data_IF_515543422377
#
_entry.id   IF_515543422377
#
_cell.length_a   1.000
_cell.length_b   1.000
_cell.length_c   1.000
_cell.angle_alpha   90.00
_cell.angle_beta   90.00
_cell.angle_gamma   90.00
#
_symmetry.space_group_name_H-M   'P 1'
#
loop_
_entity.id
_entity.type
_entity.pdbx_description
1 polymer ?
#
# COMPACT_ATOMS: atom_id res chain seq x y z
N UNK A 1 -1.31 -0.20 0.15
CA UNK A 1 -1.23 -1.60 0.23
C UNK A 1 0.07 -2.10 0.97
N UNK A 2 0.35 -3.23 1.71
CA UNK A 2 1.32 -3.66 1.88
C UNK A 2 2.04 -4.74 0.83
N UNK A 3 3.07 -4.81 0.28
CA UNK A 3 4.07 -4.91 -0.95
C UNK A 3 4.80 -6.14 -0.29
N UNK A 4 5.09 -6.26 1.22
CA UNK A 4 6.35 -7.03 2.02
C UNK A 4 6.47 -6.53 3.31
N UNK A 5 6.80 -7.87 4.17
CA UNK A 5 6.77 -7.50 5.44
C UNK A 5 8.03 -8.73 5.57
N UNK A 6 8.61 -8.07 7.11
CA UNK A 6 9.91 -8.67 7.76
C UNK A 6 10.29 -8.33 9.39
N UNK A 7 10.16 -9.23 9.74
CA UNK A 7 11.41 -9.40 11.67
C UNK A 7 12.42 -8.24 11.25
N UNK A 8 12.43 -7.19 12.28
CA UNK A 8 13.55 -6.44 12.99
C UNK A 8 13.34 -6.27 13.97
N UNK A 9 14.42 -6.59 14.74
CA UNK A 9 14.25 -6.15 16.13
C UNK A 9 13.30 -6.33 17.02
N UNK A 10 12.57 -8.05 16.80
CA UNK A 10 11.83 -8.35 17.15
C UNK A 10 10.13 -8.07 16.91
N UNK A 11 10.17 -7.07 16.25
CA UNK A 11 8.89 -6.57 15.80
C UNK A 11 9.15 -6.55 14.17
N UNK A 12 7.62 -6.68 13.77
CA UNK A 12 7.34 -6.50 12.19
C UNK A 12 7.47 -5.75 11.65
N UNK A 13 8.24 -5.19 10.42
CA UNK A 13 8.06 -4.39 9.66
C UNK A 13 7.25 -4.65 8.08
N UNK A 14 6.29 -3.42 8.45
CA UNK A 14 5.97 -3.59 7.14
C UNK A 14 6.16 -2.37 5.84
N UNK A 15 6.40 -3.15 4.80
CA UNK A 15 6.97 -2.40 3.50
C UNK A 15 5.36 -1.61 2.80
N UNK A 16 4.69 -0.55 2.60
CA UNK A 16 3.34 -0.23 2.17
C UNK A 16 3.77 0.53 0.94
N UNK A 17 2.99 0.68 0.00
CA UNK A 17 2.70 1.90 -1.36
C UNK A 17 1.36 2.67 -0.34
N UNK A 18 1.37 3.81 -0.73
CA UNK A 18 -0.31 4.59 -0.29
C UNK A 18 -1.35 4.21 -1.65
N UNK A 19 -2.62 4.48 -1.04
CA UNK A 19 -3.47 4.49 -1.62
C UNK A 19 -3.99 5.64 -1.49
N UNK A 20 -4.09 6.98 -2.67
CA UNK A 20 -4.60 7.77 -2.66
C UNK A 20 -5.65 8.91 -3.73
N UNK A 21 -6.51 9.60 -3.03
CA UNK A 21 -7.28 10.21 -4.49
C UNK A 21 -7.48 11.54 -4.95
N UNK A 22 -5.72 11.88 -4.36
CA UNK A 22 -4.78 12.82 -5.03
C UNK A 22 -4.33 12.61 -6.68
N UNK A 23 -4.83 13.52 -7.66
CA UNK A 23 -4.14 13.49 -9.38
C UNK A 23 -2.53 13.55 -8.37
N UNK A 24 -1.98 12.47 -9.17
CA UNK A 24 -0.55 11.99 -9.31
C UNK A 24 -0.20 11.81 -10.79
N UNK A 25 1.43 11.64 -10.77
CA UNK A 25 1.72 11.58 -12.52
C UNK A 25 1.18 10.35 -12.77
N UNK A 26 0.69 10.06 -14.01
CA UNK A 26 0.28 8.52 -14.52
C UNK A 26 1.53 7.85 -14.93
N UNK A 27 2.42 8.23 -14.67
CA UNK A 27 3.69 7.37 -14.88
C UNK A 27 4.12 6.40 -13.65
N UNK A 28 3.38 6.91 -12.44
CA UNK A 28 3.43 6.38 -11.28
C UNK A 28 2.50 6.05 -10.36
N UNK A 29 1.29 6.25 -11.29
CA UNK A 29 -0.09 6.41 -10.23
C UNK A 29 -0.63 4.01 -10.83
N UNK A 30 -0.80 3.47 -10.38
CA UNK A 30 -2.21 2.43 -10.92
C UNK A 30 -3.22 2.42 -10.71
N UNK A 31 -4.26 3.16 -11.57
CA UNK A 31 -5.96 3.54 -11.41
C UNK A 31 -6.55 1.77 -11.25
N UNK A 32 -7.17 1.82 -9.84
CA UNK A 32 -8.29 0.55 -9.40
C UNK A 32 -9.22 0.32 -10.52
N UNK A 33 -9.45 -0.65 -10.58
CA UNK A 33 -10.45 -1.14 -11.52
C UNK A 33 -11.83 -0.73 -10.50
N UNK A 34 -12.84 -0.32 -10.82
CA UNK A 34 -14.39 -0.15 -10.56
C UNK A 34 -14.73 -1.08 -9.76
N UNK A 35 -14.82 -2.44 -9.73
CA UNK A 35 -15.46 -3.29 -8.57
C UNK A 35 -14.43 -3.68 -7.55
N UNK A 36 -13.40 -3.27 -8.07
CA UNK A 36 -12.16 -3.48 -6.80
C UNK A 36 -12.01 -2.33 -5.46
N UNK A 37 -12.34 -0.97 -6.27
CA UNK A 37 -12.82 -0.13 -5.53
C UNK A 37 -14.04 -0.14 -4.53
N UNK A 38 -15.09 -0.50 -4.93
CA UNK A 38 -16.58 -0.84 -4.51
C UNK A 38 -16.74 -1.81 -3.69
N UNK A 39 -15.24 -3.42 -3.84
CA UNK A 39 -15.68 -3.80 -2.87
C UNK A 39 -14.33 -3.36 -1.52
N UNK A 40 -13.44 -2.94 -1.84
CA UNK A 40 -12.53 -2.76 -0.74
C UNK A 40 -13.45 -1.26 -0.48
N UNK A 41 -14.20 -0.88 -0.60
CA UNK A 41 -15.00 0.70 0.03
C UNK A 41 -14.14 1.99 0.04
N UNK A 42 -13.68 2.25 -1.62
CA UNK A 42 -12.67 2.96 -1.51
C UNK A 42 -13.50 4.12 -2.15
N UNK A 43 -12.89 5.44 -2.35
CA UNK A 43 -13.35 6.60 -3.47
C UNK A 43 -13.16 6.72 -4.48
N UNK A 44 -14.44 6.67 -5.59
CA UNK A 44 -13.55 6.18 -7.05
C UNK A 44 -12.32 7.00 -7.85
N UNK A 45 -11.91 7.85 -7.24
CA UNK A 45 -10.33 8.70 -7.93
C UNK A 45 -9.72 7.55 -6.66
N UNK A 46 -9.73 6.71 -6.11
CA UNK A 46 -8.50 6.14 -5.31
C UNK A 46 -7.34 5.27 -6.47
N UNK A 47 -6.44 5.48 -6.24
CA UNK A 47 -4.84 5.10 -7.02
C UNK A 47 -3.86 4.58 -6.25
N UNK A 48 -3.52 3.41 -6.56
CA UNK A 48 -1.59 3.19 -5.85
C UNK A 48 -0.79 4.06 -6.37
N UNK A 49 0.46 4.47 -5.27
CA UNK A 49 1.38 5.32 -5.98
C UNK A 49 2.50 4.62 -5.58
N UNK A 50 3.18 3.97 -6.69
CA UNK A 50 3.80 2.73 -6.96
C UNK A 50 5.45 3.16 -6.39
N UNK A 51 5.90 4.11 -6.19
CA UNK A 51 7.09 5.01 -6.23
C UNK A 51 6.97 5.56 -4.84
N UNK A 52 6.17 5.66 -4.33
CA UNK A 52 6.10 6.22 -2.61
C UNK A 52 6.31 4.84 -1.85
N UNK A 53 7.47 4.20 -1.34
CA UNK A 53 7.49 3.47 -0.77
C UNK A 53 7.72 3.67 0.99
N UNK A 54 6.91 3.12 1.83
CA UNK A 54 6.80 3.62 3.43
C UNK A 54 7.20 2.34 4.05
N UNK A 55 8.08 2.38 4.86
CA UNK A 55 8.53 1.32 5.90
C UNK A 55 7.75 1.60 7.33
N UNK A 56 7.43 1.00 8.10
CA UNK A 56 6.48 1.34 9.36
C UNK A 56 6.79 -0.27 10.70
N UNK A 57 6.41 0.33 11.29
CA UNK A 57 6.44 -1.40 12.73
C UNK A 57 5.25 -1.73 12.52
N UNK A 58 4.86 -2.44 12.53
CA UNK A 58 3.50 -2.99 13.14
C UNK A 58 3.45 -3.65 14.21
N UNK A 59 2.27 -3.61 15.19
CA UNK A 59 1.23 -2.69 14.53
C UNK A 59 1.43 -0.99 15.05
N UNK A 60 1.58 -0.32 14.21
CA UNK A 60 2.32 1.36 14.30
C UNK A 60 0.77 1.70 14.62
N UNK A 61 1.15 3.34 15.43
CA UNK A 61 0.13 4.21 16.12
C UNK A 61 -0.64 4.73 14.93
N UNK A 62 -0.56 5.40 13.59
CA UNK A 62 -1.15 5.35 13.09
C UNK A 62 -2.45 4.44 11.64
N UNK A 63 -1.98 3.17 12.32
CA UNK A 63 -2.89 2.01 11.98
C UNK A 63 -4.41 1.82 12.61
N UNK A 64 -5.34 2.48 12.39
CA UNK A 64 -6.79 2.49 12.90
C UNK A 64 -7.52 1.12 12.65
N UNK A 65 -8.29 0.12 13.99
CA UNK A 65 -9.15 -0.13 13.77
C UNK A 65 -10.12 -0.55 12.96
N UNK A 66 -11.07 -1.27 12.03
CA UNK A 66 -12.23 -1.41 11.37
C UNK A 66 -13.22 -1.71 12.12
N UNK A 67 -14.20 -1.89 11.43
CA UNK A 67 -15.54 -2.32 12.23
C UNK A 67 -15.72 -3.31 12.93
N UNK A 68 -15.13 -4.25 12.65
CA UNK A 68 -14.47 -5.53 12.79
C UNK A 68 -13.57 -6.04 14.03
N UNK A 69 -13.02 -4.31 14.90
CA UNK A 69 -11.37 -4.24 14.98
C UNK A 69 -10.08 -4.64 14.27
N UNK A 70 -10.35 -5.41 13.01
CA UNK A 70 -9.07 -5.88 12.41
C UNK A 70 -8.81 -4.53 11.48
N UNK A 71 -7.64 -4.10 11.47
CA UNK A 71 -7.07 -3.00 10.67
C UNK A 71 -6.56 -3.12 9.20
N UNK A 72 -7.68 -4.18 8.56
CA UNK A 72 -7.53 -4.46 7.55
C UNK A 72 -8.39 -4.82 6.54
N UNK A 73 -8.43 -3.39 5.56
CA UNK A 73 -9.64 -3.53 4.85
C UNK A 73 -10.12 -4.25 3.84
N UNK A 74 -9.07 -5.17 3.32
CA UNK A 74 -9.10 -6.45 2.32
C UNK A 74 -8.13 -7.01 1.78
N UNK A 75 -8.43 -7.23 0.48
CA UNK A 75 -6.99 -8.40 -0.08
C UNK A 75 -6.51 -7.36 -1.10
N UNK A 76 -6.06 -7.46 -2.40
CA UNK A 76 -5.37 -7.08 -3.31
C UNK A 76 -5.59 -8.14 -3.95
N UNK A 77 -5.91 -8.20 -5.75
CA UNK A 77 -5.68 -8.94 -6.72
C UNK A 77 -4.51 -9.44 -7.17
N UNK A 78 -3.86 -10.33 -6.98
CA UNK A 78 -2.40 -10.74 -7.66
C UNK A 78 -1.63 -10.61 -8.54
N UNK A 79 -2.58 -9.52 -9.50
CA UNK A 79 -2.40 -8.95 -11.01
C UNK A 79 -1.61 -8.11 -10.76
N UNK A 80 -2.27 -7.04 -9.85
CA UNK A 80 -2.39 -5.89 -9.54
C UNK A 80 -0.99 -5.69 -8.47
N UNK A 81 -0.99 -6.82 -7.26
CA UNK A 81 0.20 -7.16 -6.83
C UNK A 81 1.71 -6.91 -7.36
N UNK A 82 1.53 -7.95 -8.35
CA UNK A 82 2.71 -8.16 -9.16
C UNK A 82 2.97 -7.25 -9.94
N UNK A 83 2.00 -5.99 -10.48
CA UNK A 83 2.25 -4.93 -11.51
C UNK A 83 3.58 -4.43 -10.50
N UNK A 84 2.72 -3.59 -8.88
CA UNK A 84 3.15 -3.16 -8.45
C UNK A 84 5.04 -2.88 -7.67
N UNK A 85 4.78 -4.72 -7.75
CA UNK A 85 6.21 -5.22 -7.21
C UNK A 85 7.13 -5.25 -8.23
N UNK A 86 6.44 -5.86 -9.57
CA UNK A 86 7.74 -4.84 -10.68
C UNK A 86 7.98 -3.87 -11.02
N UNK A 87 7.54 -2.67 -11.03
CA UNK A 87 7.62 -1.44 -11.12
C UNK A 87 8.72 -1.10 -10.05
N UNK A 88 8.80 -1.44 -8.52
CA UNK A 88 9.30 -1.50 -7.26
C UNK A 88 10.63 -1.82 -7.53
N UNK A 89 11.00 -3.28 -8.23
CA UNK A 89 12.26 -4.06 -8.45
C UNK A 89 13.20 -3.21 -9.79
N UNK A 90 12.09 -3.12 -10.76
CA UNK A 90 12.72 -2.62 -12.30
C UNK A 90 13.09 -1.05 -11.94
N UNK A 91 12.64 -0.23 -11.12
CA UNK A 91 13.01 1.25 -10.97
C UNK A 91 14.12 1.56 -9.59
N UNK A 92 14.19 0.37 -8.81
CA UNK A 92 14.69 0.09 -7.32
C UNK A 92 14.56 1.64 -6.92
N UNK A 93 13.48 1.53 -6.57
CA UNK A 93 12.98 2.56 -5.58
C UNK A 93 13.15 2.42 -4.30
N UNK A 94 13.84 3.71 -3.87
CA UNK A 94 14.35 3.74 -2.40
C UNK A 94 13.17 3.69 -1.42
N UNK A 95 12.96 2.65 -0.50
CA UNK A 95 12.42 3.01 0.78
C UNK A 95 12.62 3.83 1.48
N UNK A 96 11.36 4.66 1.85
CA UNK A 96 11.29 5.65 2.78
C UNK A 96 11.15 5.29 4.35
N UNK A 97 11.98 5.51 5.29
CA UNK A 97 11.78 5.23 6.22
C UNK A 97 11.11 5.98 6.85
N UNK A 98 9.63 6.02 7.61
CA UNK A 98 8.44 6.60 8.32
C UNK A 98 8.72 5.82 9.60
N UNK A 99 9.94 6.53 10.44
CA UNK A 99 10.00 6.54 11.66
C UNK A 99 9.43 7.60 12.74
N UNK A 100 8.29 6.76 13.09
CA UNK A 100 7.88 8.02 14.47
C UNK A 100 8.47 7.38 15.57
#
# INVERSE_FOLDING_TARGET
MVVATYPKHGRLRVITVPLTTRDYSPEHSIVLPPRLIDHLGLDRRSRIIWNDINEFTWVGPDVRSGADGSPVIGSMPEKIFRQVAANIIAQRVKITNRTE
#
